data_IF_884989000146
#
_entry.id   IF_884989000146
#
_cell.length_a   1.000
_cell.length_b   1.000
_cell.length_c   1.000
_cell.angle_alpha   90.00
_cell.angle_beta   90.00
_cell.angle_gamma   90.00
#
_symmetry.space_group_name_H-M   'P 1'
#
loop_
_entity.id
_entity.type
_entity.pdbx_description
1 polymer ?
#
# COMPACT_ATOMS: atom_id res chain seq x y z
N UNK A 1 -58.59 15.72 59.26
CA UNK A 1 -57.66 15.01 58.72
C UNK A 1 -57.54 14.77 57.41
N UNK A 2 -56.54 14.96 56.86
CA UNK A 2 -55.84 15.25 55.76
C UNK A 2 -54.52 14.73 55.65
N UNK A 3 -54.18 13.91 55.19
CA UNK A 3 -52.81 13.24 55.28
C UNK A 3 -52.10 14.01 53.89
N UNK A 4 -51.05 14.49 54.20
CA UNK A 4 -49.73 14.88 53.09
C UNK A 4 -49.23 13.03 52.36
N UNK A 5 -49.01 13.46 51.02
CA UNK A 5 -48.33 12.60 50.50
C UNK A 5 -47.18 13.40 49.42
N UNK A 6 -46.20 13.19 50.12
CA UNK A 6 -44.64 13.52 49.36
C UNK A 6 -44.22 11.73 48.55
N UNK A 7 -44.42 12.19 46.65
CA UNK A 7 -43.82 11.73 46.68
C UNK A 7 -42.33 11.97 46.17
N UNK A 8 -41.48 11.38 46.44
CA UNK A 8 -39.83 11.46 45.88
C UNK A 8 -39.88 10.64 44.79
N UNK A 9 -39.31 11.47 43.46
CA UNK A 9 -38.98 10.83 42.37
C UNK A 9 -37.38 10.66 42.56
N UNK A 10 -36.94 9.34 42.83
CA UNK A 10 -35.18 8.90 42.61
C UNK A 10 -34.76 8.63 41.27
N UNK A 11 -34.37 9.83 40.71
CA UNK A 11 -33.66 9.63 39.71
C UNK A 11 -32.83 8.50 39.64
N UNK A 12 -32.64 7.48 38.95
CA UNK A 12 -31.51 6.25 38.31
C UNK A 12 -30.89 7.06 37.69
N UNK A 13 -29.16 7.14 37.71
CA UNK A 13 -28.22 7.54 36.84
C UNK A 13 -27.60 6.22 36.24
N UNK A 14 -28.06 5.47 35.28
CA UNK A 14 -27.55 4.44 34.88
C UNK A 14 -26.45 4.38 34.13
N UNK A 15 -24.99 4.03 34.71
CA UNK A 15 -23.55 4.42 34.40
C UNK A 15 -23.99 3.36 32.99
N UNK A 16 -23.83 3.61 31.82
CA UNK A 16 -23.69 1.96 30.51
C UNK A 16 -21.94 2.36 30.95
N UNK A 17 -21.40 1.33 31.15
CA UNK A 17 -20.76 0.70 31.28
C UNK A 17 -19.99 -0.10 29.98
N UNK A 18 -19.81 0.97 28.56
CA UNK A 18 -19.40 0.28 27.30
C UNK A 18 -18.66 -0.91 26.89
N UNK A 19 -19.08 -2.10 26.80
CA UNK A 19 -18.01 -3.20 26.42
C UNK A 19 -17.43 -2.45 25.07
N UNK A 20 -16.46 -2.52 25.05
CA UNK A 20 -15.44 -2.28 23.81
C UNK A 20 -15.54 -3.91 23.71
N UNK A 21 -16.24 -4.06 22.07
CA UNK A 21 -16.03 -5.78 21.50
C UNK A 21 -14.38 -6.26 21.22
N UNK A 22 -14.28 -6.48 20.71
CA UNK A 22 -12.83 -6.72 20.15
C UNK A 22 -12.14 -6.52 18.81
N UNK A 23 -11.27 -5.89 18.74
CA UNK A 23 -10.29 -5.19 17.32
C UNK A 23 -10.27 -6.84 16.31
N UNK A 24 -11.00 -6.63 15.16
CA UNK A 24 -10.77 -7.53 14.14
C UNK A 24 -9.21 -7.72 13.87
N UNK A 25 -8.70 -8.89 12.96
CA UNK A 25 -7.21 -9.14 12.85
C UNK A 25 -7.36 -7.40 11.45
N UNK A 26 -5.90 -6.93 11.59
CA UNK A 26 -5.35 -5.73 10.92
C UNK A 26 -5.89 -4.58 11.07
N UNK A 27 -7.05 -4.18 12.44
CA UNK A 27 -7.70 -3.41 12.70
C UNK A 27 -6.65 -2.96 13.86
N UNK A 28 -6.86 -1.16 13.89
CA UNK A 28 -6.30 -0.71 15.44
C UNK A 28 -6.43 -1.17 16.33
N UNK A 29 -5.69 -1.09 17.60
CA UNK A 29 -5.65 -1.62 18.88
C UNK A 29 -5.39 -0.68 20.20
N UNK A 30 -4.70 0.34 19.41
CA UNK A 30 -4.09 1.32 20.45
C UNK A 30 -3.52 2.35 19.76
N UNK A 31 -2.63 2.99 20.40
CA UNK A 31 -2.10 4.56 20.09
C UNK A 31 -2.40 6.01 20.82
N UNK A 32 -1.44 6.84 20.94
CA UNK A 32 -1.92 7.84 21.69
C UNK A 32 -3.10 8.71 20.85
N UNK A 33 -4.08 8.88 21.97
CA UNK A 33 -5.41 9.33 21.19
C UNK A 33 -6.47 8.42 20.85
N UNK A 34 -5.92 6.86 20.72
CA UNK A 34 -7.43 6.02 19.97
C UNK A 34 -8.33 5.76 21.42
N UNK A 35 -9.51 6.18 20.99
CA UNK A 35 -10.63 5.19 22.16
C UNK A 35 -11.48 4.58 21.75
N UNK A 36 -10.95 3.20 20.71
CA UNK A 36 -11.13 2.23 20.22
C UNK A 36 -11.43 0.99 21.13
N UNK A 37 -11.24 0.03 20.72
CA UNK A 37 -11.02 -1.34 21.11
C UNK A 37 -9.67 -1.46 20.89
N UNK A 38 -8.84 -1.80 22.37
CA UNK A 38 -7.35 -2.47 22.80
C UNK A 38 -6.73 -4.04 23.01
N UNK A 39 -7.94 -4.73 22.88
CA UNK A 39 -8.11 -6.07 22.42
C UNK A 39 -8.20 -6.57 21.38
N UNK A 40 -7.39 -7.43 20.42
CA UNK A 40 -7.75 -8.06 19.55
C UNK A 40 -8.40 -9.41 19.90
N UNK A 41 -9.02 -9.80 18.74
CA UNK A 41 -9.62 -10.85 18.13
C UNK A 41 -9.00 -12.33 18.24
N UNK A 42 -9.00 -13.21 19.08
CA UNK A 42 -8.51 -14.67 19.53
C UNK A 42 -7.52 -14.86 18.29
N UNK A 43 -6.49 -15.18 18.72
CA UNK A 43 -5.11 -15.62 17.61
C UNK A 43 -4.83 -14.39 16.93
N UNK A 44 -5.01 -13.19 17.33
CA UNK A 44 -4.36 -11.61 17.02
C UNK A 44 -3.51 -11.25 18.47
N UNK A 45 -2.61 -10.54 17.99
CA UNK A 45 -1.53 -9.53 19.23
C UNK A 45 -1.83 -7.92 18.40
N UNK A 46 -1.75 -7.18 19.76
CA UNK A 46 -1.63 -5.81 19.21
C UNK A 46 -0.36 -5.64 19.15
N UNK A 47 0.47 -5.25 17.57
CA UNK A 47 1.53 -4.50 17.67
C UNK A 47 1.59 -3.30 17.25
N UNK A 48 2.39 -2.46 18.22
CA UNK A 48 3.10 -0.96 18.15
C UNK A 48 3.93 -0.93 16.95
N UNK A 49 3.36 0.02 15.99
CA UNK A 49 4.03 0.31 14.93
C UNK A 49 4.76 1.67 14.95
N UNK A 50 4.25 3.12 15.74
CA UNK A 50 4.23 4.27 16.08
C UNK A 50 3.62 4.47 17.19
N UNK A 51 3.88 5.51 17.64
CA UNK A 51 3.73 6.41 19.04
C UNK A 51 1.91 6.53 19.08
N UNK A 52 1.67 6.33 17.42
CA UNK A 52 -0.30 7.00 17.22
C UNK A 52 -0.71 5.89 16.53
N UNK A 53 0.24 4.80 16.01
CA UNK A 53 -0.68 3.55 15.92
C UNK A 53 -0.36 2.19 16.32
N UNK A 54 -1.35 2.03 16.74
CA UNK A 54 -0.78 -0.05 16.99
C UNK A 54 -2.05 -0.69 16.37
N UNK A 55 -1.66 -2.26 15.69
CA UNK A 55 -2.40 -2.91 14.76
C UNK A 55 -2.94 -4.12 15.40
N UNK A 56 -3.79 -5.21 15.44
CA UNK A 56 -3.78 -6.44 15.76
C UNK A 56 -3.34 -6.80 14.70
N UNK A 57 -1.78 -7.82 14.77
CA UNK A 57 -1.64 -8.90 13.81
C UNK A 57 -1.86 -10.75 13.90
N UNK A 58 -1.63 -11.60 13.23
CA UNK A 58 -1.88 -12.66 13.70
C UNK A 58 -0.44 -13.14 14.56
N UNK A 59 -1.11 -13.52 15.52
CA UNK A 59 -0.04 -13.81 17.10
C UNK A 59 0.23 -15.28 17.06
N UNK A 60 1.87 -15.74 16.54
CA UNK A 60 2.28 -17.06 16.50
C UNK A 60 2.30 -17.60 18.08
N UNK A 61 1.36 -18.34 18.11
CA UNK A 61 1.04 -19.19 19.47
C UNK A 61 2.82 -20.14 19.73
N UNK A 62 3.55 -19.36 20.35
CA UNK A 62 4.56 -19.92 21.51
C UNK A 62 4.39 -19.69 22.75
N UNK A 63 3.01 -20.41 23.20
CA UNK A 63 3.51 -20.49 24.63
C UNK A 63 4.60 -21.36 24.96
N UNK A 64 5.72 -20.64 25.57
CA UNK A 64 6.10 -21.30 27.19
C UNK A 64 7.18 -20.35 27.47
N UNK A 65 6.82 -20.01 29.29
CA UNK A 65 7.42 -19.54 29.86
C UNK A 65 8.68 -20.38 30.46
N UNK A 66 10.12 -20.09 29.79
CA UNK A 66 11.55 -20.50 30.41
C UNK A 66 12.19 -19.58 31.09
N UNK A 67 12.70 -19.27 32.43
CA UNK A 67 13.71 -18.47 32.51
C UNK A 67 14.89 -19.10 32.31
N UNK A 68 15.47 -18.29 31.39
CA UNK A 68 17.06 -18.57 30.59
C UNK A 68 17.64 -17.34 30.69
N UNK A 69 19.08 -17.23 31.63
CA UNK A 69 19.18 -16.37 31.90
C UNK A 69 20.57 -15.85 30.64
N UNK A 70 19.83 -15.07 29.74
CA UNK A 70 20.85 -14.61 28.13
C UNK A 70 22.19 -13.63 28.95
N UNK A 71 23.34 -13.95 28.36
CA UNK A 71 24.06 -13.06 27.86
C UNK A 71 23.89 -12.18 27.25
N UNK A 72 24.73 -11.06 27.15
CA UNK A 72 24.46 -10.43 26.07
C UNK A 72 24.53 -10.36 24.79
N UNK A 73 23.93 -10.90 23.86
CA UNK A 73 24.29 -10.90 22.17
C UNK A 73 24.69 -9.42 21.53
N UNK A 74 25.82 -9.06 21.34
CA UNK A 74 26.09 -7.68 20.43
C UNK A 74 25.27 -8.00 18.62
N UNK A 75 24.04 -7.47 18.95
CA UNK A 75 23.79 -7.69 17.59
C UNK A 75 24.84 -6.05 17.33
N UNK A 76 25.81 -6.23 16.37
CA UNK A 76 26.26 -5.21 15.37
C UNK A 76 24.91 -5.17 14.07
N UNK A 77 24.19 -3.94 14.37
CA UNK A 77 23.20 -3.80 13.64
C UNK A 77 24.13 -3.57 12.07
N UNK A 78 24.01 -4.15 11.10
CA UNK A 78 24.88 -4.34 9.86
C UNK A 78 24.01 -2.44 9.34
N UNK A 79 25.41 -1.59 9.00
CA UNK A 79 24.44 -0.29 8.55
C UNK A 79 23.42 -0.54 7.11
N UNK A 80 23.11 0.14 7.24
CA UNK A 80 22.07 -0.24 5.67
C UNK A 80 22.81 0.32 4.69
N UNK A 81 23.76 -0.74 3.73
CA UNK A 81 23.79 -0.83 2.44
C UNK A 81 23.59 0.23 1.53
N UNK A 82 25.06 1.37 1.17
CA UNK A 82 24.44 2.72 0.41
C UNK A 82 23.56 2.24 -0.86
N UNK A 83 22.67 2.90 -0.64
CA UNK A 83 21.64 2.40 -1.86
C UNK A 83 22.43 2.48 -2.65
N UNK A 84 22.22 2.01 -3.90
CA UNK A 84 23.06 1.81 -5.06
C UNK A 84 22.92 3.26 -5.64
N UNK A 85 23.78 3.95 -6.12
CA UNK A 85 24.02 5.09 -7.18
C UNK A 85 23.35 4.92 -8.33
N UNK A 86 22.13 5.83 -8.68
CA UNK A 86 21.60 5.10 -9.95
C UNK A 86 22.32 5.31 -11.20
N UNK A 87 23.33 5.55 -10.97
CA UNK A 87 24.33 5.27 -12.36
C UNK A 87 23.76 4.24 -13.19
N UNK A 88 23.12 4.71 -14.43
CA UNK A 88 22.49 3.65 -15.10
C UNK A 88 21.07 3.14 -15.35
N UNK A 89 20.82 3.89 -14.40
CA UNK A 89 19.17 3.91 -14.30
C UNK A 89 18.79 4.12 -15.59
N UNK A 90 18.14 2.81 -16.43
CA UNK A 90 17.73 2.96 -18.23
C UNK A 90 15.95 2.59 -17.83
N UNK A 91 15.75 1.61 -17.62
CA UNK A 91 14.41 1.42 -17.49
C UNK A 91 13.41 1.45 -16.27
N UNK A 92 12.03 2.21 -16.32
CA UNK A 92 11.48 2.48 -14.80
C UNK A 92 9.98 1.58 -15.17
N UNK A 93 10.04 0.48 -14.72
CA UNK A 93 8.75 -0.06 -14.55
C UNK A 93 8.14 -0.05 -13.54
N UNK A 94 6.67 0.10 -13.99
CA UNK A 94 5.96 0.42 -13.16
C UNK A 94 4.29 -0.22 -12.81
N UNK A 95 4.16 -0.31 -12.08
CA UNK A 95 2.62 -0.89 -11.38
C UNK A 95 1.56 -0.05 -10.42
N UNK A 96 0.32 0.54 -11.21
CA UNK A 96 -0.30 1.18 -10.29
C UNK A 96 -1.69 1.40 -10.31
N UNK A 97 -2.30 2.53 -9.61
CA UNK A 97 -3.62 3.26 -10.01
C UNK A 97 -3.97 4.33 -10.75
N UNK A 98 -4.72 4.67 -10.69
CA UNK A 98 -4.90 6.31 -11.31
C UNK A 98 -4.09 7.24 -11.36
N UNK A 99 -3.21 7.04 -9.67
CA UNK A 99 -1.78 7.97 -9.35
C UNK A 99 -0.88 7.59 -10.45
N UNK A 100 -0.81 6.61 -10.81
CA UNK A 100 0.75 6.35 -11.82
C UNK A 100 0.02 5.88 -13.31
N UNK A 101 -1.47 5.93 -13.68
CA UNK A 101 -1.50 5.60 -15.04
C UNK A 101 -0.88 6.89 -16.08
N UNK A 102 -0.38 6.09 -17.32
CA UNK A 102 -0.19 7.07 -18.39
C UNK A 102 -0.60 6.44 -19.32
N UNK A 103 -1.34 5.68 -19.56
CA UNK A 103 -1.76 5.02 -20.99
C UNK A 103 -1.15 3.98 -21.57
N UNK A 104 -0.17 3.76 -21.18
CA UNK A 104 1.10 2.93 -21.43
C UNK A 104 -0.23 1.24 -21.93
N UNK A 105 0.55 0.77 -23.28
CA UNK A 105 0.20 -0.65 -23.54
C UNK A 105 1.26 -1.20 -24.06
N UNK A 106 1.53 -2.42 -23.80
CA UNK A 106 2.60 -3.00 -23.92
C UNK A 106 2.89 -3.45 -25.44
N UNK A 107 1.69 -3.49 -26.13
CA UNK A 107 1.40 -4.33 -27.95
C UNK A 107 2.09 -2.82 -28.53
N UNK A 108 2.43 -1.71 -28.03
CA UNK A 108 2.16 -0.56 -28.71
C UNK A 108 3.44 0.00 -28.90
N UNK A 109 3.32 1.35 -29.32
CA UNK A 109 5.26 1.88 -30.06
C UNK A 109 5.79 1.57 -28.33
N UNK A 110 7.20 1.01 -28.63
CA UNK A 110 8.10 0.98 -27.21
C UNK A 110 8.57 2.29 -26.97
N UNK A 111 9.22 2.44 -25.77
CA UNK A 111 9.32 3.81 -25.25
C UNK A 111 10.80 3.66 -25.97
N UNK A 112 11.20 5.25 -26.31
CA UNK A 112 12.41 5.53 -27.09
C UNK A 112 12.68 6.58 -26.20
N UNK A 113 14.26 7.58 -26.51
CA UNK A 113 14.41 8.85 -26.43
C UNK A 113 13.51 9.63 -26.89
N UNK A 114 12.79 9.67 -27.88
CA UNK A 114 12.17 10.87 -28.42
C UNK A 114 10.73 10.68 -27.84
N UNK A 115 10.70 9.77 -27.40
CA UNK A 115 8.98 9.10 -26.32
C UNK A 115 9.28 8.57 -25.10
N UNK A 116 9.48 9.10 -24.29
CA UNK A 116 10.29 8.13 -23.00
C UNK A 116 8.84 6.82 -22.43
N UNK A 117 7.44 7.63 -22.72
CA UNK A 117 6.39 6.37 -22.33
C UNK A 117 5.93 5.58 -24.19
N UNK A 118 6.73 5.47 -24.86
CA UNK A 118 6.31 4.96 -25.95
C UNK A 118 5.53 5.26 -26.56
N UNK A 119 3.88 5.03 -26.04
CA UNK A 119 2.50 5.22 -25.69
C UNK A 119 2.01 5.52 -25.00
N UNK A 120 0.99 6.28 -24.91
CA UNK A 120 0.64 7.38 -25.93
C UNK A 120 2.21 8.50 -26.00
N UNK A 121 2.05 9.64 -26.46
CA UNK A 121 3.07 11.11 -26.59
C UNK A 121 3.15 11.52 -24.80
N UNK A 122 4.01 11.80 -24.37
CA UNK A 122 3.95 12.66 -22.99
C UNK A 122 3.61 13.88 -22.87
N UNK A 123 2.41 14.13 -22.33
CA UNK A 123 2.60 13.84 -20.75
C UNK A 123 1.41 12.05 -20.39
N UNK A 124 1.03 11.48 -21.25
CA UNK A 124 -0.04 10.77 -21.52
C UNK A 124 -1.05 11.02 -20.76
N UNK A 125 -1.97 9.92 -20.87
CA UNK A 125 -3.66 9.72 -20.27
C UNK A 125 -3.34 9.79 -18.92
N UNK A 126 -3.25 11.00 -18.13
CA UNK A 126 -2.95 10.74 -16.70
C UNK A 126 -4.00 11.76 -15.96
N UNK A 127 -4.46 11.16 -14.64
CA UNK A 127 -5.51 11.85 -14.12
C UNK A 127 -5.25 13.32 -13.15
N UNK A 128 -3.68 13.62 -13.48
CA UNK A 128 -3.43 14.61 -13.29
C UNK A 128 -3.71 15.86 -14.06
N UNK A 129 -4.40 15.81 -15.44
CA UNK A 129 -4.18 17.00 -16.59
C UNK A 129 -3.25 17.14 -16.90
N UNK A 130 -2.07 16.69 -16.72
CA UNK A 130 -1.13 17.06 -17.15
C UNK A 130 0.38 16.00 -17.08
N UNK A 131 1.73 16.29 -16.59
CA UNK A 131 2.19 15.35 -16.05
C UNK A 131 2.15 14.27 -14.41
N UNK A 132 1.93 13.55 -14.07
CA UNK A 132 1.99 12.55 -13.16
C UNK A 132 3.01 12.17 -12.39
N UNK A 133 3.60 11.97 -11.76
CA UNK A 133 4.87 11.47 -10.53
C UNK A 133 5.76 10.63 -11.33
N UNK A 134 4.97 9.86 -12.67
CA UNK A 134 5.69 8.97 -13.69
C UNK A 134 6.95 9.92 -14.80
N UNK A 135 5.85 10.55 -15.12
CA UNK A 135 5.96 11.90 -16.09
C UNK A 135 7.40 12.33 -16.03
N UNK A 136 7.50 13.53 -14.40
CA UNK A 136 7.95 13.94 -13.98
C UNK A 136 9.50 13.31 -13.98
N UNK A 137 9.22 12.37 -13.18
CA UNK A 137 10.80 11.62 -13.50
C UNK A 137 11.03 11.31 -14.49
N UNK A 138 10.40 10.92 -15.81
CA UNK A 138 11.55 10.45 -17.19
C UNK A 138 12.03 12.01 -17.36
N UNK A 139 11.38 12.87 -17.20
CA UNK A 139 11.17 14.06 -18.43
C UNK A 139 11.90 15.27 -17.57
N UNK A 140 11.59 15.79 -16.78
CA UNK A 140 11.61 16.58 -15.79
C UNK A 140 13.10 16.46 -14.98
N UNK A 141 13.13 15.44 -13.89
CA UNK A 141 13.79 15.36 -13.01
C UNK A 141 15.28 13.91 -13.24
N UNK A 142 14.82 14.18 -14.60
CA UNK A 142 16.03 12.39 -14.86
C UNK A 142 17.44 13.08 -15.62
N UNK A 143 18.43 12.91 -15.12
CA UNK A 143 19.60 13.43 -15.50
C UNK A 143 20.43 12.53 -16.92
N UNK A 144 19.46 11.62 -17.53
CA UNK A 144 19.89 10.60 -18.56
C UNK A 144 18.60 9.96 -19.03
N UNK A 145 18.16 9.44 -19.99
CA UNK A 145 17.27 8.90 -20.82
C UNK A 145 16.46 7.82 -19.58
N UNK A 146 15.59 7.96 -19.33
CA UNK A 146 14.84 6.34 -18.65
C UNK A 146 13.65 6.07 -19.43
N UNK A 147 13.77 5.30 -20.16
CA UNK A 147 12.48 4.26 -20.39
C UNK A 147 11.13 3.63 -19.58
N UNK A 148 10.02 4.11 -20.29
CA UNK A 148 8.72 4.00 -19.03
C UNK A 148 7.99 2.90 -19.58
N UNK A 149 7.98 1.54 -18.68
CA UNK A 149 7.13 0.48 -19.12
C UNK A 149 6.15 0.09 -17.99
N UNK A 150 5.31 1.20 -18.00
CA UNK A 150 4.26 1.54 -17.03
C UNK A 150 2.51 0.89 -17.23
N UNK A 151 2.55 -0.19 -16.74
CA UNK A 151 0.99 -0.94 -16.12
C UNK A 151 0.48 -0.37 -15.98
N UNK A 152 0.58 0.49 -14.93
CA UNK A 152 -0.65 1.21 -14.26
C UNK A 152 -1.70 1.16 -14.74
N UNK A 153 -2.79 0.94 -14.17
CA UNK A 153 -4.53 1.32 -14.60
C UNK A 153 -5.24 1.35 -13.53
N UNK A 154 -5.83 2.44 -14.39
CA UNK A 154 -6.63 4.09 -13.53
C UNK A 154 -8.15 2.66 -12.98
N UNK A 155 -8.48 2.81 -11.29
CA UNK A 155 -9.15 2.53 -10.64
C UNK A 155 -8.69 0.65 -10.51
N UNK A 156 -7.58 0.68 -10.52
CA UNK A 156 -7.20 -0.58 -10.16
C UNK A 156 -7.50 -0.57 -8.55
N UNK A 157 -7.60 -1.86 -8.80
CA UNK A 157 -8.04 -2.84 -7.22
C UNK A 157 -6.40 -3.71 -7.34
N UNK A 158 -6.19 -4.29 -5.78
CA UNK A 158 -5.12 -5.42 -5.75
C UNK A 158 -5.04 -6.44 -6.23
N UNK A 159 -6.80 -6.98 -6.15
CA UNK A 159 -6.85 -8.71 -6.09
C UNK A 159 -8.52 -8.04 -6.73
N UNK A 160 -9.09 -8.30 -7.91
CA UNK A 160 -10.85 -8.05 -8.29
C UNK A 160 -11.39 -9.33 -7.66
N UNK A 161 -10.95 -10.61 -7.53
CA UNK A 161 -11.74 -11.11 -6.82
C UNK A 161 -11.75 -11.17 -5.37
N UNK A 162 -10.73 -10.09 -4.49
CA UNK A 162 -11.44 -10.06 -3.20
C UNK A 162 -12.33 -8.27 -3.16
N UNK A 163 -11.47 -7.24 -3.55
CA UNK A 163 -12.38 -6.07 -3.70
C UNK A 163 -12.53 -5.61 -5.44
N UNK A 164 -14.11 -5.69 -6.13
CA UNK A 164 -13.68 -5.91 -7.51
C UNK A 164 -14.07 -4.15 -7.72
N UNK A 165 -13.26 -3.85 -8.81
CA UNK A 165 -13.20 -2.77 -9.64
C UNK A 165 -14.85 -2.29 -9.75
N UNK A 166 -14.61 -1.05 -10.07
CA UNK A 166 -16.22 -0.43 -10.52
C UNK A 166 -16.28 -0.57 -12.09
N UNK A 167 -15.53 -0.96 -12.93
CA UNK A 167 -15.97 -1.60 -14.44
C UNK A 167 -15.49 -3.15 -14.17
N UNK A 168 -15.83 -4.21 -14.82
CA UNK A 168 -15.15 -5.38 -15.26
C UNK A 168 -14.00 -5.49 -16.13
N UNK A 169 -13.68 -4.66 -17.03
CA UNK A 169 -12.64 -4.11 -17.75
C UNK A 169 -11.39 -3.64 -17.25
N UNK A 170 -11.69 -2.97 -16.15
CA UNK A 170 -10.09 -3.14 -15.17
C UNK A 170 -9.38 -3.61 -14.86
N UNK A 171 -8.13 -3.46 -15.32
CA UNK A 171 -7.04 -3.96 -14.75
C UNK A 171 -6.60 -4.33 -13.32
N UNK A 172 -6.82 -5.61 -12.14
CA UNK A 172 -6.20 -5.42 -11.26
C UNK A 172 -4.62 -5.04 -11.12
N UNK A 173 -4.32 -5.24 -10.16
CA UNK A 173 -2.69 -5.19 -9.95
C UNK A 173 -2.09 -6.55 -10.63
N UNK A 174 -2.84 -7.70 -9.72
CA UNK A 174 -2.63 -9.12 -10.63
C UNK A 174 -2.59 -9.23 -11.42
N UNK A 175 -3.63 -8.64 -12.31
CA UNK A 175 -3.64 -8.49 -14.29
C UNK A 175 -2.33 -7.57 -14.73
N UNK A 176 -1.99 -6.78 -13.80
CA UNK A 176 -1.06 -5.54 -14.51
C UNK A 176 0.54 -6.25 -14.50
N UNK A 177 1.00 -7.14 -13.09
CA UNK A 177 1.96 -8.14 -13.12
C UNK A 177 1.44 -9.56 -14.17
N UNK A 178 0.76 -9.83 -14.57
CA UNK A 178 0.24 -11.06 -15.36
C UNK A 178 0.86 -10.84 -17.14
N UNK A 179 0.28 -8.82 -16.96
CA UNK A 179 0.62 -8.34 -18.52
C UNK A 179 2.55 -8.18 -18.56
N UNK A 180 2.75 -7.60 -17.49
CA UNK A 180 4.32 -8.12 -17.67
C UNK A 180 5.21 -9.07 -17.52
N UNK A 181 4.31 -10.46 -17.11
CA UNK A 181 5.02 -11.39 -17.24
C UNK A 181 5.08 -12.10 -18.46
N UNK A 182 4.10 -11.71 -19.18
CA UNK A 182 3.89 -12.54 -20.79
C UNK A 182 4.42 -11.13 -21.61
N UNK A 183 4.93 -10.37 -21.00
CA UNK A 183 5.95 -9.41 -22.08
C UNK A 183 7.23 -9.41 -21.54
N UNK A 184 7.51 -8.31 -21.45
CA UNK A 184 8.95 -7.65 -21.16
C UNK A 184 9.54 -8.57 -20.06
N UNK A 185 8.67 -9.06 -19.02
CA UNK A 185 10.00 -9.73 -18.27
C UNK A 185 11.05 -10.97 -18.90
N UNK A 186 10.22 -11.41 -20.05
CA UNK A 186 11.86 -11.98 -20.81
C UNK A 186 12.75 -11.31 -20.99
N UNK A 187 12.40 -10.13 -21.13
CA UNK A 187 13.98 -9.42 -21.07
C UNK A 187 13.78 -9.26 -22.84
N UNK A 188 13.50 -8.52 -23.98
CA UNK A 188 13.43 -8.91 -25.27
C UNK A 188 14.52 -7.99 -25.76
N UNK A 189 14.85 -7.95 -27.05
CA UNK A 189 15.96 -6.73 -27.22
C UNK A 189 15.65 -5.53 -26.65
N UNK A 190 14.22 -5.37 -27.04
CA UNK A 190 13.77 -4.16 -27.13
C UNK A 190 13.94 -3.34 -25.69
N UNK A 191 13.75 -4.80 -24.92
CA UNK A 191 13.86 -4.19 -23.21
C UNK A 191 14.40 -4.90 -22.45
N UNK A 192 16.28 -4.81 -22.84
CA UNK A 192 17.08 -5.46 -22.43
C UNK A 192 17.31 -5.47 -20.65
N UNK A 193 16.46 -5.17 -20.17
CA UNK A 193 16.99 -4.68 -18.12
C UNK A 193 17.27 -5.49 -17.18
N UNK A 194 17.84 -5.01 -16.38
CA UNK A 194 18.56 -5.36 -15.41
C UNK A 194 18.22 -5.31 -14.21
N UNK A 195 18.09 -6.43 -12.95
CA UNK A 195 17.90 -5.59 -11.63
C UNK A 195 18.94 -4.22 -11.66
N UNK A 196 20.24 -4.14 -11.85
CA UNK A 196 21.17 -3.22 -12.10
C UNK A 196 20.75 -1.52 -12.52
N UNK A 197 19.76 -1.91 -13.63
CA UNK A 197 19.49 -0.36 -14.81
C UNK A 197 18.24 -0.10 -15.01
N UNK A 198 17.44 -1.44 -13.64
CA UNK A 198 15.91 -0.80 -13.95
C UNK A 198 15.81 -0.41 -12.10
N UNK A 199 14.15 0.59 -12.54
CA UNK A 199 13.39 0.92 -10.92
C UNK A 199 12.20 0.19 -11.29
N UNK A 200 11.77 -0.11 -10.18
CA UNK A 200 10.74 -1.24 -9.99
C UNK A 200 9.61 -0.19 -9.25
N UNK A 201 8.69 0.55 -9.55
CA UNK A 201 7.57 1.14 -8.93
C UNK A 201 6.27 0.75 -9.11
N UNK A 202 6.09 0.78 -7.32
CA UNK A 202 4.30 -0.06 -7.20
C UNK A 202 3.39 1.12 -6.41
N UNK A 203 2.53 1.83 -6.57
CA UNK A 203 1.35 2.60 -5.87
C UNK A 203 -0.12 2.41 -6.10
N UNK A 204 -0.53 1.43 -5.37
CA UNK A 204 -1.54 0.46 -5.29
C UNK A 204 -2.35 1.39 -3.81
N UNK A 205 -3.49 0.66 -3.55
CA UNK A 205 -4.41 0.54 -2.80
C UNK A 205 -5.22 1.53 -2.61
N UNK A 206 -5.49 2.27 -3.37
CA UNK A 206 -6.56 3.76 -2.78
C UNK A 206 -7.88 3.22 -3.61
N UNK A 207 -8.02 2.40 -4.30
CA UNK A 207 -9.60 1.65 -4.92
C UNK A 207 -9.81 0.85 -4.02
N UNK A 208 -8.51 -0.21 -3.31
CA UNK A 208 -9.28 -1.16 -2.11
C UNK A 208 -10.27 -0.56 -1.17
N UNK A 209 -9.52 0.51 -0.39
CA UNK A 209 -10.26 1.66 0.33
C UNK A 209 -11.43 2.58 0.03
N UNK A 210 -11.27 2.76 -1.32
CA UNK A 210 -12.18 3.93 -1.98
C UNK A 210 -13.20 3.19 -3.19
N UNK A 211 -13.10 2.35 -3.12
CA UNK A 211 -14.29 1.89 -4.12
C UNK A 211 -16.04 2.57 -3.34
N UNK A 212 -15.98 3.14 -2.80
CA UNK A 212 -17.10 3.80 -2.21
C UNK A 212 -18.11 4.85 -2.64
#
# INVERSE_FOLDING_TARGET
MSRSFIASCAVAIALSIGAHAQAPLYAQCGGQGYSGPTSCVSGAVCTAWNDWYHQCVPGTSTMQSSTATAAPVSTTSAAPSPSPSATGLRYFITFGDSYSQTGFDVSGTKPSESNPLGNPTLPGWTSSGGLNWIGALISKYNTSTVLSYNFAYGGATTNASIVKPYAPTVRSFIDQVAEFSSSIATKPSYAPWTAENSLVGVWMGVNDVGNT
#
